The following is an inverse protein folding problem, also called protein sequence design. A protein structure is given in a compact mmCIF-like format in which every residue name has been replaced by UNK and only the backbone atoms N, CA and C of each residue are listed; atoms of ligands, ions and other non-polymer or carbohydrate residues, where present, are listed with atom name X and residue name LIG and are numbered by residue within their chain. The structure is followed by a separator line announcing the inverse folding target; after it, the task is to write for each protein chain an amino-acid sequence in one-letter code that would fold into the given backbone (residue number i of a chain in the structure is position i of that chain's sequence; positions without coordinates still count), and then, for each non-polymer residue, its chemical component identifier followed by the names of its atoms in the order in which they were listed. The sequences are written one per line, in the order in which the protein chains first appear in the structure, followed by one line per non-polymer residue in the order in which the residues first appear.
data_IF_298211705250
#
_entry.id   IF_298211705250
#
_cell.length_a   1.000
_cell.length_b   1.000
_cell.length_c   1.000
_cell.angle_alpha   90.00
_cell.angle_beta   90.00
_cell.angle_gamma   90.00
#
_symmetry.space_group_name_H-M   'P 1'
#
loop_
_entity.id
_entity.type
_entity.pdbx_description
1 polymer ?
#
# COMPACT_ATOMS: atom_id res chain seq x y z
N UNK A 1 -8.34 -0.57 -51.89
CA UNK A 1 -8.01 -0.76 -50.84
C UNK A 1 -8.18 0.43 -50.14
N UNK A 2 -8.22 1.36 -50.29
CA UNK A 2 -8.54 2.58 -48.62
C UNK A 2 -10.45 2.03 -48.34
N UNK A 3 -11.64 1.45 -49.09
CA UNK A 3 -12.55 1.04 -48.93
C UNK A 3 -12.82 -0.08 -48.19
N UNK A 4 -11.63 -0.89 -48.27
CA UNK A 4 -11.10 -2.42 -47.43
C UNK A 4 -10.67 -1.95 -46.18
N UNK A 5 -9.83 -1.01 -46.08
CA UNK A 5 -9.21 -0.05 -44.73
C UNK A 5 -10.45 0.09 -43.71
N UNK A 6 -11.50 0.74 -44.50
CA UNK A 6 -12.41 1.89 -44.04
C UNK A 6 -13.85 0.89 -43.34
N UNK A 7 -13.85 -0.32 -43.96
CA UNK A 7 -15.03 -1.51 -44.14
C UNK A 7 -14.37 -2.43 -42.26
N UNK A 8 -13.12 -2.38 -42.06
CA UNK A 8 -12.23 -3.39 -41.10
C UNK A 8 -12.53 -2.20 -40.18
N UNK A 9 -11.90 -1.13 -40.01
CA UNK A 9 -12.24 -0.01 -39.26
C UNK A 9 -13.06 0.26 -38.25
N UNK A 10 -14.86 0.42 -39.01
CA UNK A 10 -15.88 0.34 -38.64
C UNK A 10 -16.32 -0.99 -38.42
N UNK A 11 -16.45 -2.02 -38.80
CA UNK A 11 -16.36 -3.12 -38.02
C UNK A 11 -15.06 -3.37 -36.38
N UNK A 12 -14.43 -3.45 -36.81
CA UNK A 12 -13.60 -2.79 -35.17
C UNK A 12 -14.20 -2.03 -34.35
N UNK A 13 -14.51 -0.77 -34.72
CA UNK A 13 -14.92 0.16 -33.65
C UNK A 13 -16.67 -0.37 -33.14
N UNK A 14 -17.32 -1.30 -34.20
CA UNK A 14 -18.36 -1.54 -33.74
C UNK A 14 -18.22 -2.77 -32.48
N UNK A 15 -17.20 -3.58 -32.87
CA UNK A 15 -16.71 -4.73 -32.02
C UNK A 15 -16.02 -3.96 -30.37
N UNK A 16 -15.58 -3.34 -30.58
CA UNK A 16 -14.90 -2.43 -29.15
C UNK A 16 -15.94 -2.02 -28.63
N UNK A 17 -17.19 -1.12 -29.29
CA UNK A 17 -18.08 -0.38 -28.52
C UNK A 17 -19.04 -1.56 -27.85
N UNK A 18 -19.42 -2.44 -28.32
CA UNK A 18 -19.83 -3.91 -27.45
C UNK A 18 -19.20 -4.08 -26.71
N UNK A 19 -17.94 -4.09 -26.43
CA UNK A 19 -16.98 -5.07 -25.34
C UNK A 19 -17.10 -3.62 -24.14
N UNK A 20 -16.70 -2.34 -24.72
CA UNK A 20 -16.84 -1.45 -23.59
C UNK A 20 -18.26 -1.59 -22.59
N UNK A 21 -19.10 -2.03 -23.16
CA UNK A 21 -20.50 -1.91 -22.53
C UNK A 21 -20.59 -3.26 -21.15
N UNK A 22 -19.94 -4.60 -21.94
CA UNK A 22 -20.16 -5.45 -20.96
C UNK A 22 -18.84 -5.15 -20.38
N UNK A 23 -17.92 -4.52 -20.35
CA UNK A 23 -16.60 -4.58 -19.26
C UNK A 23 -17.13 -3.07 -18.37
N UNK A 24 -17.85 -2.05 -18.70
CA UNK A 24 -18.80 -1.41 -17.54
C UNK A 24 -19.53 -1.99 -16.59
N UNK A 25 -20.56 -3.23 -17.21
CA UNK A 25 -21.15 -4.26 -16.53
C UNK A 25 -20.34 -5.09 -15.33
N UNK A 26 -19.14 -5.29 -15.75
CA UNK A 26 -18.30 -6.41 -14.78
C UNK A 26 -17.67 -5.33 -13.88
N UNK A 27 -17.26 -4.42 -14.57
CA UNK A 27 -16.81 -2.95 -13.01
C UNK A 27 -18.34 -2.72 -12.30
N UNK A 28 -19.06 -2.79 -12.79
CA UNK A 28 -20.39 -2.41 -11.55
C UNK A 28 -20.37 -4.26 -11.05
N UNK A 29 -20.20 -4.72 -11.23
CA UNK A 29 -20.34 -6.28 -10.58
C UNK A 29 -19.45 -6.39 -9.23
N UNK A 30 -18.31 -6.01 -9.91
CA UNK A 30 -17.10 -6.11 -8.98
C UNK A 30 -16.89 -4.76 -8.26
N UNK A 31 -17.41 -3.85 -8.44
CA UNK A 31 -17.56 -2.61 -7.01
C UNK A 31 -18.75 -2.91 -6.34
N UNK A 32 -19.71 -3.60 -6.80
CA UNK A 32 -21.24 -3.94 -5.95
C UNK A 32 -20.47 -5.44 -4.98
N UNK A 33 -19.79 -6.10 -6.16
CA UNK A 33 -18.77 -7.45 -4.85
C UNK A 33 -18.25 -6.83 -3.53
N UNK A 34 -17.44 -5.78 -4.15
CA UNK A 34 -16.47 -4.93 -2.86
C UNK A 34 -17.45 -4.23 -1.68
N UNK A 35 -18.49 -3.58 -2.25
CA UNK A 35 -19.07 -3.22 -1.00
C UNK A 35 -19.87 -3.54 0.12
N UNK A 36 -20.26 -4.94 -0.68
CA UNK A 36 -20.75 -6.00 0.28
C UNK A 36 -20.00 -7.08 1.22
N UNK A 37 -18.39 -6.83 0.53
CA UNK A 37 -17.35 -7.25 1.55
C UNK A 37 -16.50 -6.30 2.42
N UNK A 38 -16.49 -5.05 1.78
CA UNK A 38 -16.00 -4.02 2.46
C UNK A 38 -16.44 -3.77 4.47
N UNK A 39 -17.66 -4.12 4.93
CA UNK A 39 -17.77 -4.00 6.07
C UNK A 39 -17.25 -5.24 7.09
N UNK A 40 -17.48 -6.27 6.61
CA UNK A 40 -16.38 -7.32 7.04
C UNK A 40 -14.94 -7.50 7.18
N UNK A 41 -13.78 -6.74 6.15
CA UNK A 41 -12.91 -6.30 6.17
C UNK A 41 -12.49 -5.20 6.84
N UNK A 42 -13.07 -4.16 7.18
CA UNK A 42 -12.95 -3.11 8.00
C UNK A 42 -13.39 -3.40 9.53
N UNK A 43 -14.57 -4.88 9.80
CA UNK A 43 -14.30 -5.39 11.03
C UNK A 43 -13.24 -6.36 11.21
N UNK A 44 -12.47 -6.88 10.43
CA UNK A 44 -11.67 -7.32 10.73
C UNK A 44 -9.80 -6.53 11.28
N UNK A 45 -9.88 -5.68 10.48
CA UNK A 45 -8.54 -4.74 10.54
C UNK A 45 -9.11 -4.13 11.97
N UNK A 46 -10.37 -3.56 12.48
CA UNK A 46 -10.52 -3.01 13.48
C UNK A 46 -10.08 -3.51 14.53
N UNK A 47 -10.39 -5.30 14.53
CA UNK A 47 -9.61 -6.15 15.84
C UNK A 47 -8.40 -6.52 15.91
N UNK A 48 -7.59 -6.48 14.46
CA UNK A 48 -6.05 -6.05 15.01
C UNK A 48 -5.86 -4.92 14.90
N UNK A 49 -6.09 -3.79 14.79
CA UNK A 49 -5.34 -2.59 15.29
C UNK A 49 -5.77 -2.40 16.91
N UNK A 50 -7.28 -2.86 17.67
CA UNK A 50 -7.33 -2.73 18.88
C UNK A 50 -6.53 -3.34 19.82
N UNK A 51 -6.02 -4.88 18.73
CA UNK A 51 -5.07 -5.78 19.80
C UNK A 51 -3.58 -4.48 19.56
N UNK A 52 -3.26 -4.36 18.93
CA UNK A 52 -1.81 -3.67 18.35
C UNK A 52 -1.88 -2.70 19.55
N UNK A 53 -3.05 -1.60 19.75
CA UNK A 53 -3.52 -0.53 21.03
C UNK A 53 -2.81 -0.86 21.95
N UNK A 54 -3.39 -2.07 22.85
CA UNK A 54 -3.25 -2.11 23.75
C UNK A 54 -2.18 -3.15 24.11
N UNK A 55 -1.65 -3.55 23.04
CA UNK A 55 -0.09 -4.12 23.57
C UNK A 55 0.65 -2.56 23.55
N UNK A 56 0.55 -2.00 22.63
CA UNK A 56 1.28 -0.40 22.67
C UNK A 56 1.12 -0.02 24.56
N UNK A 57 -0.14 0.03 24.99
CA UNK A 57 -0.77 1.02 26.10
C UNK A 57 0.32 0.10 27.14
N UNK A 58 0.13 -1.80 27.00
CA UNK A 58 0.78 -2.50 28.02
C UNK A 58 2.07 -2.03 28.17
N UNK A 59 3.29 -1.85 27.19
CA UNK A 59 4.52 -1.69 26.87
C UNK A 59 5.06 0.16 27.57
N UNK A 60 3.64 0.15 27.09
CA UNK A 60 4.17 2.13 27.41
C UNK A 60 3.88 2.08 29.00
N UNK A 61 3.01 1.86 29.96
CA UNK A 61 2.73 1.45 31.18
C UNK A 61 4.00 0.64 32.03
N UNK A 62 4.14 -0.21 31.40
CA UNK A 62 5.28 -1.23 31.78
C UNK A 62 6.76 -0.16 31.82
N UNK A 63 7.24 0.62 31.10
CA UNK A 63 8.09 1.60 30.67
C UNK A 63 8.08 2.98 31.41
N UNK A 64 6.69 3.28 31.16
CA UNK A 64 6.85 5.33 31.86
C UNK A 64 5.72 5.36 32.85
N UNK A 65 5.41 3.84 33.56
CA UNK A 65 4.48 4.29 34.72
C UNK A 65 2.82 4.95 34.52
N UNK A 66 2.84 5.65 33.39
CA UNK A 66 1.31 6.27 33.32
C UNK A 66 0.85 6.47 31.52
N UNK A 67 0.11 6.31 31.73
CA UNK A 67 -0.42 6.40 30.16
C UNK A 67 -0.50 7.68 30.06
N UNK A 68 0.16 8.29 28.77
CA UNK A 68 -0.15 9.43 28.00
C UNK A 68 -0.35 9.85 27.20
N UNK A 69 -1.47 10.58 27.06
CA UNK A 69 -1.99 11.28 25.45
C UNK A 69 -1.28 12.37 24.79
N UNK A 70 -0.52 12.28 23.53
CA UNK A 70 0.59 13.18 23.49
C UNK A 70 -0.46 14.11 22.29
N UNK A 71 -1.70 13.89 22.41
CA UNK A 71 -2.52 15.36 21.81
C UNK A 71 -3.68 15.61 22.80
N UNK A 72 -4.01 16.64 22.89
CA UNK A 72 -5.20 17.03 23.87
C UNK A 72 -6.37 17.63 23.56
N UNK A 73 -6.64 16.45 22.80
CA UNK A 73 -8.20 16.47 22.63
C UNK A 73 -8.37 14.75 22.18
N UNK A 74 -9.35 14.11 22.89
CA UNK A 74 -10.38 12.90 23.10
C UNK A 74 -10.64 12.15 21.88
N UNK A 75 -10.12 12.39 20.82
CA UNK A 75 -10.43 11.99 19.27
C UNK A 75 -9.26 11.04 19.22
N UNK A 76 -10.03 9.89 18.47
CA UNK A 76 -9.31 8.39 17.91
C UNK A 76 -8.16 9.03 17.12
N UNK A 77 -7.05 8.60 17.36
CA UNK A 77 -5.85 8.75 15.81
C UNK A 77 -5.49 7.73 15.66
N UNK A 78 -5.80 7.33 14.21
CA UNK A 78 -4.84 6.31 13.98
C UNK A 78 -3.36 5.94 14.32
N UNK A 79 -2.65 5.33 14.75
CA UNK A 79 -1.28 5.31 15.16
C UNK A 79 -0.80 5.43 13.71
N UNK A 80 0.04 5.99 13.31
CA UNK A 80 0.83 6.85 12.07
C UNK A 80 2.08 5.56 11.96
N UNK A 81 2.19 4.19 12.15
CA UNK A 81 3.20 3.20 11.85
C UNK A 81 4.18 3.36 10.87
N UNK A 82 3.71 4.20 9.84
CA UNK A 82 4.17 4.47 8.13
C UNK A 82 5.53 4.85 8.32
N UNK A 83 5.37 5.92 9.23
CA UNK A 83 6.26 6.86 9.31
C UNK A 83 7.96 6.44 10.01
N UNK A 84 7.54 5.35 11.10
CA UNK A 84 8.57 5.33 12.04
C UNK A 84 9.33 4.36 11.50
N UNK A 85 8.60 3.04 10.53
CA UNK A 85 9.37 2.16 9.72
C UNK A 85 10.54 2.85 9.09
N UNK A 86 9.96 3.82 8.01
CA UNK A 86 11.08 4.02 7.43
C UNK A 86 11.89 4.75 7.68
N UNK A 87 11.60 5.89 8.70
CA UNK A 87 12.74 6.21 9.56
C UNK A 87 13.76 5.79 10.26
N UNK A 88 13.28 4.51 10.92
CA UNK A 88 14.16 3.89 11.61
C UNK A 88 15.32 2.96 11.14
N UNK A 89 14.89 2.59 9.99
CA UNK A 89 16.48 1.83 8.82
C UNK A 89 17.47 3.23 8.20
N UNK A 90 16.63 4.23 8.19
CA UNK A 90 17.63 5.26 7.52
C UNK A 90 18.75 5.93 8.66
N UNK A 91 18.49 5.65 9.66
CA UNK A 91 19.25 5.77 11.06
C UNK A 91 20.37 5.14 11.65
N UNK A 92 20.41 4.13 10.92
CA UNK A 92 21.10 2.54 11.89
C UNK A 92 22.42 2.15 10.99
N UNK A 93 22.74 3.10 9.54
CA UNK A 93 23.97 2.79 8.55
C UNK A 93 24.99 3.76 9.33
N UNK A 94 25.08 4.29 10.00
CA UNK A 94 26.44 4.93 10.21
C UNK A 94 27.41 4.85 11.27
N UNK A 95 27.00 4.11 12.28
CA UNK A 95 27.99 3.81 13.33
C UNK A 95 27.93 1.92 13.79
N UNK A 96 28.57 1.19 12.23
CA UNK A 96 29.38 -0.02 12.60
C UNK A 96 30.00 -0.06 11.81
N UNK A 97 31.59 0.22 11.58
CA UNK A 97 31.90 -0.50 11.05
C UNK A 97 32.67 -1.57 11.28
N UNK A 98 32.61 -2.93 10.93
CA UNK A 98 34.20 -3.79 10.34
C UNK A 98 33.49 -4.72 9.63
N UNK A 99 34.27 -5.01 8.55
CA UNK A 99 34.90 -6.38 7.47
C UNK A 99 33.63 -6.87 7.26
N UNK A 100 33.23 -6.99 5.85
CA UNK A 100 33.02 -7.75 4.64
C UNK A 100 33.10 -6.76 3.07
N UNK A 101 34.07 -6.90 2.54
CA UNK A 101 34.95 -5.99 1.65
C UNK A 101 34.18 -6.97 -0.05
N UNK A 102 32.55 -7.17 -0.22
CA UNK A 102 32.05 -7.64 -1.24
C UNK A 102 30.88 -7.01 -1.76
N UNK A 103 30.26 -5.95 -0.88
CA UNK A 103 28.99 -5.33 -1.18
C UNK A 103 29.25 -4.14 -1.88
N UNK A 104 30.66 -3.72 -2.49
CA UNK A 104 30.84 -2.44 -3.60
C UNK A 104 30.70 -2.84 -4.69
N UNK A 105 30.87 -4.04 -4.97
CA UNK A 105 30.81 -4.61 -6.47
C UNK A 105 29.57 -4.86 -7.03
N UNK A 106 28.46 -5.42 -6.44
CA UNK A 106 27.03 -5.21 -6.61
C UNK A 106 26.33 -4.15 -7.02
N UNK A 107 26.62 -2.91 -6.03
CA UNK A 107 26.26 -1.38 -6.43
C UNK A 107 26.58 -1.12 -7.27
N UNK A 108 27.62 -1.28 -8.35
CA UNK A 108 28.22 -0.37 -9.59
C UNK A 108 27.40 -1.51 -10.80
N UNK A 109 27.00 -2.45 -10.56
CA UNK A 109 26.53 -2.97 -11.68
C UNK A 109 25.22 -2.96 -12.13
N UNK A 110 24.44 -2.27 -10.55
CA UNK A 110 23.20 -2.07 -10.73
C UNK A 110 22.76 -0.97 -11.05
N UNK A 111 23.32 -0.09 -10.68
CA UNK A 111 23.48 1.44 -11.24
C UNK A 111 23.93 1.51 -12.58
N UNK A 112 25.01 1.15 -13.11
CA UNK A 112 25.71 1.51 -14.26
C UNK A 112 24.77 1.03 -15.12
N UNK A 113 23.78 0.61 -15.65
CA UNK A 113 22.94 -0.15 -16.42
C UNK A 113 21.49 1.16 -17.13
N UNK A 114 21.21 2.48 -16.21
CA UNK A 114 20.98 3.38 -16.39
C UNK A 114 21.62 4.87 -16.61
N UNK A 115 22.19 4.83 -17.49
CA UNK A 115 23.09 5.56 -18.40
C UNK A 115 23.30 5.27 -19.70
#
# INVERSE_FOLDING_TARGET
MLFAMAGVMTFGFWKVGKGIREQNELAREKMWSRIHLIPLLTAEEDRDLVRRHYADLAREKALLGSETSAYNSDRYVQFLSFFLFELGWAGWERRGGDDDGDGLEVWRDVYGQFG
#
